data_IF_337932077918
#
_entry.id   IF_337932077918
#
_cell.length_a   1.000
_cell.length_b   1.000
_cell.length_c   1.000
_cell.angle_alpha   90.00
_cell.angle_beta   90.00
_cell.angle_gamma   90.00
#
_symmetry.space_group_name_H-M   'P 1'
#
loop_
_entity.id
_entity.type
_entity.pdbx_description
1 polymer ?
#
# COMPACT_ATOMS: atom_id res chain seq x y z
N UNK A 1 -30.11 29.90 7.53
CA UNK A 1 -30.30 28.42 7.97
C UNK A 1 -31.06 28.42 8.56
N UNK A 2 -32.09 27.03 8.09
CA UNK A 2 -33.30 26.55 9.24
C UNK A 2 -33.06 26.15 9.69
N UNK A 3 -33.47 26.01 11.34
CA UNK A 3 -33.08 25.10 12.20
C UNK A 3 -33.09 23.69 12.48
N UNK A 4 -33.73 23.19 11.19
CA UNK A 4 -34.27 21.62 11.03
C UNK A 4 -33.03 21.12 10.31
N UNK A 5 -31.86 21.53 9.90
CA UNK A 5 -30.76 21.55 9.54
C UNK A 5 -29.63 21.14 10.82
N UNK A 6 -29.60 21.39 11.83
CA UNK A 6 -29.06 20.92 13.12
C UNK A 6 -29.25 20.34 13.78
N UNK A 7 -30.73 19.68 13.52
CA UNK A 7 -31.19 18.73 14.38
C UNK A 7 -31.05 17.50 13.41
N UNK A 8 -30.85 17.42 12.28
CA UNK A 8 -30.34 16.02 11.71
C UNK A 8 -28.74 16.20 11.48
N UNK A 9 -28.25 16.84 11.80
CA UNK A 9 -26.83 16.99 11.27
C UNK A 9 -26.35 17.86 12.74
N UNK A 10 -25.14 16.55 13.81
CA UNK A 10 -24.68 17.33 14.91
C UNK A 10 -23.83 18.08 15.13
N UNK A 11 -23.97 19.40 15.20
CA UNK A 11 -22.91 20.37 15.21
C UNK A 11 -21.70 20.08 15.28
N UNK A 12 -21.09 18.75 16.54
CA UNK A 12 -19.74 18.37 16.24
C UNK A 12 -19.32 17.20 14.69
N UNK A 13 -20.30 16.97 14.08
CA UNK A 13 -20.11 16.45 13.15
C UNK A 13 -19.34 17.19 11.96
N UNK A 14 -20.20 18.68 12.33
CA UNK A 14 -20.05 19.51 11.24
C UNK A 14 -18.58 20.28 11.31
N UNK A 15 -18.36 20.15 12.62
CA UNK A 15 -17.05 20.80 13.08
C UNK A 15 -16.15 20.18 12.75
N UNK A 16 -15.91 18.34 13.13
CA UNK A 16 -14.72 17.96 12.73
C UNK A 16 -14.66 17.86 11.50
N UNK A 17 -15.92 18.08 10.33
CA UNK A 17 -15.66 18.11 8.89
C UNK A 17 -15.12 19.21 8.60
N UNK A 18 -15.41 20.51 9.05
CA UNK A 18 -14.62 21.44 8.72
C UNK A 18 -13.02 21.63 9.12
N UNK A 19 -12.46 20.89 10.15
CA UNK A 19 -11.35 21.60 10.33
C UNK A 19 -10.26 20.00 10.04
N UNK A 20 -11.35 18.49 10.46
CA UNK A 20 -10.35 18.02 10.36
C UNK A 20 -10.32 17.00 8.99
N UNK A 21 -10.99 17.23 7.97
CA UNK A 21 -11.21 16.80 6.47
C UNK A 21 -10.13 17.64 5.95
N UNK A 22 -10.43 18.96 6.27
CA UNK A 22 -10.14 19.57 5.49
C UNK A 22 -8.05 19.82 5.67
N UNK A 23 -8.07 19.54 7.16
CA UNK A 23 -6.42 19.19 7.59
C UNK A 23 -5.97 17.74 6.65
N UNK A 24 -6.67 17.18 6.36
CA UNK A 24 -6.04 16.17 5.78
C UNK A 24 -6.38 15.65 4.10
N UNK A 25 -7.35 16.78 3.87
CA UNK A 25 -7.26 17.36 2.62
C UNK A 25 -5.75 18.21 2.21
N UNK A 26 -5.22 19.34 3.09
CA UNK A 26 -4.42 20.02 2.49
C UNK A 26 -3.05 18.88 2.86
N UNK A 27 -2.82 18.55 3.91
CA UNK A 27 -1.90 16.69 4.21
C UNK A 27 -1.88 16.35 2.60
N UNK A 28 -2.89 15.63 2.55
CA UNK A 28 -2.83 14.52 1.01
C UNK A 28 -2.24 15.88 -0.36
N UNK A 29 -2.72 17.15 -0.52
CA UNK A 29 -2.23 17.81 -1.75
C UNK A 29 -0.60 18.12 -1.17
N UNK A 30 -0.35 18.26 0.22
CA UNK A 30 1.05 19.14 0.30
C UNK A 30 1.93 18.52 0.23
N UNK A 31 1.79 17.28 0.19
CA UNK A 31 2.64 16.10 0.60
C UNK A 31 2.54 15.32 -0.45
N UNK A 32 1.44 14.90 -1.11
CA UNK A 32 1.06 14.23 -2.48
C UNK A 32 1.31 14.62 -3.70
N UNK A 33 0.62 15.51 -3.89
CA UNK A 33 0.29 16.16 -5.31
C UNK A 33 1.85 16.99 -5.58
N UNK A 34 1.73 17.43 -4.70
CA UNK A 34 3.43 18.23 -5.13
C UNK A 34 4.59 16.99 -5.50
N UNK A 35 4.82 16.10 -4.68
CA UNK A 35 5.58 15.28 -5.22
C UNK A 35 5.27 14.57 -6.67
N UNK A 36 4.29 14.15 -6.45
CA UNK A 36 3.94 13.48 -7.84
C UNK A 36 4.11 14.44 -9.20
N UNK A 37 3.92 15.74 -9.07
CA UNK A 37 4.49 16.88 -9.63
C UNK A 37 5.48 16.61 -10.07
N UNK A 38 6.42 16.83 -9.13
CA UNK A 38 8.07 17.08 -9.37
C UNK A 38 8.76 15.70 -9.70
N UNK A 39 8.26 14.74 -9.26
CA UNK A 39 8.72 13.15 -9.84
C UNK A 39 7.85 12.80 -11.38
N UNK A 40 6.94 13.62 -12.04
CA UNK A 40 6.33 13.53 -13.58
C UNK A 40 7.55 14.38 -14.22
N UNK A 41 8.01 15.79 -13.81
CA UNK A 41 8.81 16.82 -14.24
C UNK A 41 9.85 15.68 -14.30
N UNK A 42 10.70 15.58 -13.38
CA UNK A 42 11.83 15.17 -13.22
C UNK A 42 11.84 13.80 -14.20
N UNK A 43 11.04 12.60 -14.18
CA UNK A 43 11.02 11.85 -15.39
C UNK A 43 10.86 12.39 -16.87
N UNK A 44 10.50 13.04 -16.98
CA UNK A 44 10.01 13.70 -18.60
C UNK A 44 11.63 14.29 -18.58
N UNK A 45 12.33 15.21 -17.62
CA UNK A 45 13.45 15.59 -17.73
C UNK A 45 14.59 14.42 -18.13
N UNK A 46 14.75 13.32 -17.11
CA UNK A 46 15.92 12.20 -17.24
C UNK A 46 15.31 11.43 -18.90
N UNK A 47 14.14 11.03 -19.24
CA UNK A 47 14.08 10.76 -20.78
C UNK A 47 14.36 11.62 -21.67
N UNK A 48 14.02 12.73 -22.00
CA UNK A 48 14.28 14.12 -22.45
C UNK A 48 15.96 13.81 -22.73
N UNK A 49 16.90 13.96 -21.48
CA UNK A 49 18.40 13.92 -21.65
C UNK A 49 18.79 12.90 -22.42
N UNK A 50 18.30 11.71 -21.78
CA UNK A 50 18.35 10.23 -22.24
C UNK A 50 18.29 9.97 -23.63
N UNK A 51 17.25 10.74 -24.24
CA UNK A 51 16.83 10.57 -25.87
C UNK A 51 17.94 11.86 -26.50
N UNK A 52 18.32 12.40 -25.83
CA UNK A 52 19.50 13.47 -27.03
C UNK A 52 20.89 13.13 -26.68
N UNK A 53 21.32 12.77 -25.65
CA UNK A 53 22.79 11.86 -25.67
C UNK A 53 22.62 10.56 -26.46
N UNK A 54 21.51 10.21 -26.41
CA UNK A 54 21.95 8.53 -27.34
C UNK A 54 20.53 7.82 -27.16
N UNK A 55 19.92 8.18 -28.59
CA UNK A 55 18.52 7.27 -28.80
C UNK A 55 18.25 6.14 -28.93
N UNK A 56 19.40 5.31 -29.33
CA UNK A 56 19.35 3.72 -29.40
C UNK A 56 19.23 3.63 -27.88
N UNK A 57 20.47 3.47 -27.05
CA UNK A 57 20.50 3.78 -25.62
C UNK A 57 18.75 3.73 -24.64
N UNK A 58 18.61 4.87 -24.86
CA UNK A 58 17.32 5.30 -24.25
C UNK A 58 16.03 4.50 -24.58
N UNK A 59 16.25 4.00 -25.79
CA UNK A 59 14.95 2.94 -26.63
C UNK A 59 15.26 1.81 -26.15
N UNK A 60 16.21 1.05 -25.43
CA UNK A 60 16.35 -0.06 -25.09
C UNK A 60 16.10 0.21 -23.58
N UNK A 61 16.42 0.77 -22.62
CA UNK A 61 16.22 1.61 -21.17
C UNK A 61 14.70 1.70 -21.06
N UNK A 62 14.21 2.63 -22.01
CA UNK A 62 12.84 2.49 -21.81
C UNK A 62 11.72 1.37 -22.25
N UNK A 63 12.41 0.18 -22.75
CA UNK A 63 11.79 -0.86 -22.86
C UNK A 63 11.51 -1.96 -22.05
N UNK A 64 12.04 -1.66 -20.86
CA UNK A 64 11.91 -2.12 -19.57
C UNK A 64 10.43 -1.74 -18.86
N UNK A 65 10.70 -0.52 -19.04
CA UNK A 65 9.08 0.20 -18.19
C UNK A 65 7.74 -0.95 -18.57
N UNK A 66 7.24 -1.11 -19.71
CA UNK A 66 6.17 -1.69 -19.51
C UNK A 66 6.36 -3.30 -19.02
N UNK A 67 7.97 -3.74 -18.68
CA UNK A 67 7.75 -4.84 -18.62
C UNK A 67 7.71 -4.73 -16.77
N UNK A 68 8.24 -3.71 -16.13
CA UNK A 68 8.20 -3.41 -14.73
C UNK A 68 6.45 -2.98 -14.44
N UNK A 69 5.91 -2.01 -15.72
CA UNK A 69 4.33 -1.64 -15.09
C UNK A 69 3.54 -3.10 -14.76
N UNK A 70 3.49 -4.21 -15.89
CA UNK A 70 3.31 -5.57 -15.76
C UNK A 70 3.45 -6.35 -14.38
N UNK A 71 4.59 -6.26 -14.26
CA UNK A 71 4.57 -7.05 -12.89
C UNK A 71 4.59 -6.55 -11.98
N UNK A 72 4.42 -4.95 -11.56
CA UNK A 72 4.21 -4.00 -10.80
C UNK A 72 2.65 -3.98 -10.27
N UNK A 73 1.57 -3.85 -12.02
CA UNK A 73 0.27 -4.15 -11.40
C UNK A 73 -0.13 -5.69 -10.71
N UNK A 74 0.46 -6.80 -11.53
CA UNK A 74 0.02 -8.01 -11.03
C UNK A 74 0.55 -8.11 -9.48
N UNK A 75 1.82 -8.13 -9.07
CA UNK A 75 2.23 -8.07 -7.08
C UNK A 75 1.09 -7.14 -6.44
N UNK A 76 0.38 -5.69 -7.08
CA UNK A 76 -0.44 -4.68 -6.36
C UNK A 76 -1.29 -5.91 -6.51
N UNK A 77 -2.42 -6.29 -7.38
CA UNK A 77 -3.31 -6.64 -7.46
C UNK A 77 -3.67 -8.27 -6.67
N UNK A 78 -2.35 -8.80 -6.54
CA UNK A 78 -2.41 -9.62 -5.31
C UNK A 78 -2.30 -9.03 -3.64
N UNK A 79 -1.01 -8.43 -3.42
CA UNK A 79 -1.11 -7.69 -2.05
C UNK A 79 -2.67 -7.29 -1.83
N UNK A 80 -3.21 -6.58 -2.71
CA UNK A 80 -4.42 -5.72 -2.57
C UNK A 80 -5.61 -7.04 -2.06
N UNK A 81 -5.88 -8.04 -2.67
CA UNK A 81 -6.49 -9.12 -2.08
C UNK A 81 -6.30 -9.51 -0.90
N UNK A 82 -4.85 -9.25 -0.09
CA UNK A 82 -4.67 -10.03 1.00
C UNK A 82 -4.79 -8.31 1.89
N UNK A 83 -4.67 -7.18 2.00
CA UNK A 83 -5.12 -5.93 2.56
C UNK A 83 -6.62 -5.82 2.90
N UNK A 84 -7.00 -6.75 1.93
CA UNK A 84 -9.13 -6.90 2.14
C UNK A 84 -9.01 -7.78 3.46
N UNK A 85 -8.71 -8.90 2.82
CA UNK A 85 -8.43 -10.24 4.03
C UNK A 85 -7.79 -9.92 5.52
N UNK A 86 -6.77 -9.32 5.31
CA UNK A 86 -6.44 -8.44 6.66
C UNK A 86 -7.51 -8.02 7.73
N UNK A 87 -8.36 -6.80 6.73
CA UNK A 87 -8.30 -5.85 7.23
C UNK A 87 -10.10 -6.99 7.60
N UNK A 88 -10.56 -8.03 6.90
CA UNK A 88 -11.78 -9.34 8.00
C UNK A 88 -11.20 -9.46 8.78
N UNK A 89 -10.45 -10.10 9.20
CA UNK A 89 -9.68 -10.86 10.07
C UNK A 89 -9.24 -9.91 11.12
N UNK A 90 -8.79 -8.78 11.26
CA UNK A 90 -8.61 -7.93 12.34
C UNK A 90 -9.92 -7.32 12.52
N UNK A 91 -11.23 -7.28 12.52
CA UNK A 91 -12.25 -6.96 12.31
C UNK A 91 -13.15 -8.04 13.22
N UNK A 92 -13.19 -9.63 12.97
CA UNK A 92 -13.46 -10.45 13.43
C UNK A 92 -12.79 -10.79 14.89
N UNK A 93 -11.03 -10.33 14.73
CA UNK A 93 -10.42 -10.64 16.14
C UNK A 93 -10.97 -9.58 17.04
N UNK A 94 -11.23 -8.55 16.92
CA UNK A 94 -11.47 -7.20 17.32
C UNK A 94 -12.97 -7.42 17.86
N UNK A 95 -13.97 -7.96 17.01
CA UNK A 95 -15.33 -8.18 17.53
C UNK A 95 -15.20 -9.73 18.37
N UNK A 96 -14.47 -10.65 18.65
CA UNK A 96 -14.57 -11.42 19.46
C UNK A 96 -14.02 -11.16 20.76
N UNK A 97 -12.53 -10.22 20.58
CA UNK A 97 -12.39 -9.94 21.63
C UNK A 97 -13.37 -8.91 22.70
N UNK A 98 -13.52 -7.92 21.85
CA UNK A 98 -15.13 -7.29 22.87
C UNK A 98 -15.79 -7.80 23.84
N UNK A 99 -16.31 -9.23 22.63
CA UNK A 99 -17.21 -9.92 23.02
C UNK A 99 -17.33 -10.79 24.34
N UNK A 100 -15.89 -10.92 24.21
CA UNK A 100 -15.01 -11.63 25.44
C UNK A 100 -14.94 -10.77 26.69
N UNK A 101 -14.29 -9.55 26.42
CA UNK A 101 -13.92 -8.91 27.81
C UNK A 101 -15.52 -8.22 28.04
N UNK A 102 -16.87 -8.20 27.59
CA UNK A 102 -17.66 -7.82 27.88
C UNK A 102 -18.52 -9.08 28.47
N UNK A 103 -18.01 -9.80 28.23
CA UNK A 103 -18.59 -11.41 28.97
C UNK A 103 -18.42 -12.03 29.71
N UNK A 104 -16.71 -11.07 30.03
CA UNK A 104 -15.45 -11.64 31.44
C UNK A 104 -15.94 -12.57 32.61
N UNK A 105 -16.57 -12.05 32.77
CA UNK A 105 -17.44 -12.30 34.80
C UNK A 105 -18.32 -13.58 33.85
N UNK A 106 -18.84 -13.92 32.29
CA UNK A 106 -19.69 -15.47 32.18
C UNK A 106 -18.89 -15.99 32.18
N UNK A 107 -17.46 -16.12 31.26
CA UNK A 107 -16.62 -16.69 30.68
C UNK A 107 -16.31 -17.66 32.29
N UNK A 108 -15.66 -16.38 32.86
CA UNK A 108 -14.89 -17.20 34.20
C UNK A 108 -16.03 -17.93 35.40
N UNK A 109 -17.28 -17.46 35.59
CA UNK A 109 -18.47 -18.22 35.96
C UNK A 109 -18.52 -19.65 35.28
N UNK A 110 -18.52 -19.92 34.21
CA UNK A 110 -18.80 -20.95 33.38
C UNK A 110 -17.26 -21.84 33.11
N UNK A 111 -16.24 -20.88 33.69
CA UNK A 111 -14.82 -21.99 33.74
C UNK A 111 -14.32 -22.00 32.19
N UNK A 112 -14.94 -21.24 31.02
CA UNK A 112 -14.66 -21.28 29.81
C UNK A 112 -13.43 -20.60 29.16
N UNK A 113 -12.27 -19.83 29.99
CA UNK A 113 -11.07 -19.64 29.51
C UNK A 113 -10.52 -20.34 28.31
N UNK A 114 -10.28 -21.46 28.69
CA UNK A 114 -9.68 -22.47 27.72
C UNK A 114 -10.23 -22.16 26.27
N UNK A 115 -11.75 -22.67 26.47
CA UNK A 115 -12.03 -22.65 25.21
C UNK A 115 -12.24 -21.11 24.29
N UNK A 116 -12.21 -20.08 25.17
CA UNK A 116 -11.93 -18.57 24.44
C UNK A 116 -10.86 -18.14 24.14
N UNK A 117 -9.73 -18.83 24.62
CA UNK A 117 -8.77 -18.55 24.38
C UNK A 117 -7.83 -19.22 23.20
N UNK A 118 -8.40 -20.30 22.62
CA UNK A 118 -8.10 -21.54 21.91
C UNK A 118 -9.00 -20.92 20.71
N UNK A 119 -10.36 -20.36 20.58
CA UNK A 119 -10.87 -19.56 19.32
C UNK A 119 -10.19 -18.37 19.21
N UNK A 120 -9.37 -17.73 19.70
CA UNK A 120 -9.01 -16.09 19.93
C UNK A 120 -7.89 -16.81 19.45
N UNK A 121 -6.76 -17.69 19.62
CA UNK A 121 -5.94 -17.92 18.92
C UNK A 121 -5.91 -18.53 17.90
N UNK A 122 -7.24 -19.42 17.38
CA UNK A 122 -7.40 -19.33 15.54
C UNK A 122 -7.95 -18.46 15.08
N UNK A 123 -8.53 -17.33 15.46
CA UNK A 123 -9.27 -16.14 15.10
C UNK A 123 -7.48 -15.27 14.27
N UNK A 124 -6.57 -14.97 15.55
CA UNK A 124 -5.49 -14.71 15.30
C UNK A 124 -3.98 -15.25 14.66
N UNK A 125 -4.58 -16.74 14.69
CA UNK A 125 -3.65 -17.23 13.26
C UNK A 125 -4.10 -16.96 11.95
N UNK A 126 -5.51 -17.16 11.96
CA UNK A 126 -5.95 -16.19 10.37
C UNK A 126 -5.52 -15.60 9.73
N UNK A 127 -5.98 -14.38 11.10
CA UNK A 127 -5.29 -13.03 10.55
C UNK A 127 -3.36 -13.20 10.31
N UNK A 128 -3.17 -13.33 10.99
CA UNK A 128 -1.45 -13.82 11.04
C UNK A 128 -0.96 -14.13 9.82
N UNK A 129 -1.76 -15.18 9.21
CA UNK A 129 -1.16 -16.26 7.96
C UNK A 129 -1.72 -15.18 6.44
N UNK A 130 -3.40 -14.28 6.82
CA UNK A 130 -3.48 -13.26 6.07
C UNK A 130 -2.14 -12.16 5.44
N UNK A 131 -1.92 -12.06 6.67
CA UNK A 131 -0.48 -11.42 7.53
C UNK A 131 0.74 -11.21 6.70
N UNK A 132 1.45 -12.30 6.82
CA UNK A 132 2.15 -13.04 6.03
C UNK A 132 2.54 -12.95 4.46
N UNK A 133 1.30 -13.95 3.77
CA UNK A 133 0.91 -13.39 2.91
C UNK A 133 0.80 -12.20 2.00
N UNK A 134 0.66 -11.08 2.27
CA UNK A 134 0.96 -9.74 2.09
C UNK A 134 2.11 -9.40 2.22
N UNK A 135 3.04 -9.53 3.32
CA UNK A 135 4.03 -9.40 3.32
C UNK A 135 5.27 -10.14 2.37
N UNK A 136 4.98 -11.26 2.30
CA UNK A 136 5.68 -12.08 0.87
C UNK A 136 5.65 -11.52 -0.38
N UNK A 137 4.33 -11.26 -0.48
CA UNK A 137 3.74 -10.65 -1.69
C UNK A 137 4.52 -9.15 -2.09
N UNK A 138 4.53 -8.35 -0.75
CA UNK A 138 5.20 -6.74 -0.78
C UNK A 138 6.66 -7.21 -0.98
N UNK A 139 7.60 -7.92 -0.68
CA UNK A 139 8.69 -8.25 -0.29
C UNK A 139 8.92 -8.85 -1.68
N UNK A 140 8.77 -9.96 -2.36
CA UNK A 140 9.25 -10.41 -3.76
C UNK A 140 8.60 -9.21 -4.71
N UNK A 141 8.11 -8.66 -4.57
CA UNK A 141 7.61 -6.87 -5.49
C UNK A 141 8.88 -5.92 -5.46
N UNK A 142 9.36 -5.71 -4.37
CA UNK A 142 10.34 -5.10 -3.94
C UNK A 142 11.92 -5.72 -4.74
N UNK A 143 12.25 -7.04 -4.19
CA UNK A 143 12.99 -7.94 -4.30
C UNK A 143 13.24 -7.81 -5.87
N UNK A 144 12.03 -7.78 -7.27
CA UNK A 144 11.65 -8.05 -8.49
C UNK A 144 11.60 -6.53 -9.49
N UNK A 145 11.72 -5.74 -8.39
CA UNK A 145 12.13 -4.46 -8.88
C UNK A 145 13.61 -3.81 -8.54
N UNK A 146 13.79 -4.27 -7.85
CA UNK A 146 15.64 -4.00 -7.61
C UNK A 146 16.32 -5.00 -8.49
N UNK A 147 15.81 -6.00 -8.72
CA UNK A 147 16.58 -6.99 -9.72
C UNK A 147 16.68 -6.51 -10.80
N UNK A 148 15.84 -6.32 -11.32
CA UNK A 148 15.21 -5.40 -12.94
C UNK A 148 15.84 -4.11 -13.07
N UNK A 149 15.92 -3.66 -11.80
CA UNK A 149 16.58 -2.19 -11.55
C UNK A 149 18.50 -2.66 -11.91
N UNK A 150 19.02 -3.57 -11.33
CA UNK A 150 20.56 -3.56 -11.40
C UNK A 150 20.35 -4.39 -13.02
N UNK A 151 20.08 -5.29 -13.10
CA UNK A 151 20.09 -5.49 -14.77
C UNK A 151 19.87 -4.75 -15.81
N UNK A 152 18.89 -3.79 -15.29
CA UNK A 152 18.67 -2.97 -16.21
C UNK A 152 20.29 -1.82 -16.61
N UNK A 153 20.96 -1.28 -15.20
CA UNK A 153 22.19 -0.75 -15.17
C UNK A 153 22.96 -1.87 -15.93
N UNK A 154 23.08 -3.08 -15.88
CA UNK A 154 24.73 -3.82 -16.25
C UNK A 154 23.72 -3.81 -17.47
N UNK A 155 23.10 -4.14 -18.30
CA UNK A 155 22.70 -3.56 -19.88
C UNK A 155 22.93 -2.24 -20.20
N UNK A 156 22.91 -1.47 -19.47
CA UNK A 156 23.30 0.14 -20.19
C UNK A 156 24.98 -0.09 -19.96
N UNK A 157 25.49 -0.30 -18.83
CA UNK A 157 27.03 -0.23 -19.35
C UNK A 157 27.79 -1.41 -20.16
N UNK A 158 27.03 -2.92 -20.34
CA UNK A 158 27.39 -3.31 -21.35
C UNK A 158 27.10 -3.18 -22.89
N UNK A 159 25.89 -2.41 -23.02
CA UNK A 159 25.92 -1.65 -24.27
C UNK A 159 26.53 -0.34 -24.58
N UNK A 160 26.48 0.69 -23.44
CA UNK A 160 27.37 1.08 -23.54
C UNK A 160 28.93 0.87 -23.56
N UNK A 161 29.35 0.30 -22.88
CA UNK A 161 31.00 0.16 -23.24
C UNK A 161 31.19 -0.86 -25.03
N UNK A 162 30.40 -1.32 -25.35
CA UNK A 162 30.62 -1.86 -27.00
C UNK A 162 30.20 -0.47 -27.57
N UNK A 163 29.42 0.74 -27.74
CA UNK A 163 29.40 1.50 -28.03
C UNK A 163 30.73 2.34 -28.38
N UNK A 164 31.57 2.36 -27.19
CA UNK A 164 32.79 2.82 -27.32
C UNK A 164 33.74 2.48 -27.93
N UNK A 165 33.53 1.14 -28.13
CA UNK A 165 34.91 0.21 -28.89
C UNK A 165 34.59 0.02 -30.25
N UNK A 166 33.63 0.15 -30.61
CA UNK A 166 32.94 -0.08 -31.92
C UNK A 166 33.58 1.81 -32.87
#
# INVERSE_FOLDING_TARGET
>A
MESSYFDHNPVGRLVTRMTTDVDVINEMFAAGAITVIMDLITLVGIVCIMLAINFKLALVTLSVLPVMMLLVDFFRRKARRYYRLIRERIAAVNAYLQEAISGAAVIQLFAREKQVSAEFDRLNGLHRDAYHWSNYYEAALFSIVEGISNITIALILWYGAHLIVD
#
